data_IF_929825200486
#
_entry.id   IF_929825200486
#
_cell.length_a   1.000
_cell.length_b   1.000
_cell.length_c   1.000
_cell.angle_alpha   90.00
_cell.angle_beta   90.00
_cell.angle_gamma   90.00
#
_symmetry.space_group_name_H-M   'P 1'
#
loop_
_entity.id
_entity.type
_entity.pdbx_description
1 polymer ?
#
# COMPACT_ATOMS: atom_id res chain seq x y z
N UNK A 1 13.53 -10.57 20.15
CA UNK A 1 14.90 -10.91 19.66
C UNK A 1 15.03 -11.65 18.13
N UNK A 2 15.62 -11.25 16.89
CA UNK A 2 15.08 -12.33 15.64
C UNK A 2 15.75 -13.65 15.79
N UNK A 3 14.89 -14.55 15.31
CA UNK A 3 15.93 -15.90 15.24
C UNK A 3 16.60 -16.32 14.92
N UNK A 4 18.13 -16.41 15.24
CA UNK A 4 19.34 -16.92 14.93
C UNK A 4 19.01 -17.13 13.44
N UNK A 5 18.15 -17.99 13.04
CA UNK A 5 17.86 -18.85 11.94
C UNK A 5 18.04 -17.85 11.13
N UNK A 6 16.77 -16.79 10.90
CA UNK A 6 16.99 -15.83 10.40
C UNK A 6 17.78 -15.04 9.78
N UNK A 7 18.29 -14.40 11.05
CA UNK A 7 19.83 -13.73 11.12
C UNK A 7 20.69 -14.45 9.99
N UNK A 8 21.10 -15.74 9.51
CA UNK A 8 22.04 -16.79 9.18
C UNK A 8 21.46 -16.43 7.84
N UNK A 9 19.43 -16.80 6.96
CA UNK A 9 19.33 -16.86 5.94
C UNK A 9 19.09 -15.24 5.56
N UNK A 10 19.36 -13.82 6.14
CA UNK A 10 19.59 -12.27 5.75
C UNK A 10 21.03 -12.32 5.25
N UNK A 11 21.59 -13.28 4.99
CA UNK A 11 23.01 -12.80 4.93
C UNK A 11 23.62 -13.82 3.58
N UNK A 12 22.86 -14.86 3.72
CA UNK A 12 22.73 -15.55 2.00
C UNK A 12 22.36 -15.04 0.97
N UNK A 13 22.69 -15.05 0.04
CA UNK A 13 21.98 -14.73 -1.56
C UNK A 13 20.95 -15.38 -1.67
N UNK A 14 19.64 -14.66 -2.05
CA UNK A 14 18.49 -15.33 -2.57
C UNK A 14 18.25 -16.31 -3.34
N UNK A 15 19.14 -16.45 -4.48
CA UNK A 15 19.68 -17.52 -5.14
C UNK A 15 20.05 -18.61 -4.68
N UNK A 16 20.53 -18.65 -3.44
CA UNK A 16 20.98 -20.16 -2.86
C UNK A 16 20.20 -20.84 -1.64
N UNK A 17 19.19 -20.02 -1.47
CA UNK A 17 18.03 -20.81 -0.40
C UNK A 17 16.63 -20.93 -0.97
N UNK A 18 16.43 -22.52 -0.97
CA UNK A 18 15.36 -22.97 -0.51
C UNK A 18 13.76 -22.36 -0.87
N UNK A 19 12.72 -22.57 -1.70
CA UNK A 19 11.55 -22.15 -1.29
C UNK A 19 11.00 -21.75 -0.10
N UNK A 20 11.34 -23.01 0.46
CA UNK A 20 10.54 -22.99 1.92
C UNK A 20 11.50 -21.95 2.97
N UNK A 21 12.96 -21.38 2.71
CA UNK A 21 13.52 -20.54 3.59
C UNK A 21 12.96 -19.49 2.48
N UNK A 22 12.94 -19.02 1.67
CA UNK A 22 12.68 -17.69 0.72
C UNK A 22 10.77 -17.40 2.10
N UNK A 23 10.04 -18.27 1.90
CA UNK A 23 8.91 -17.94 2.30
C UNK A 23 8.58 -17.38 3.98
N UNK A 24 9.92 -18.10 4.59
CA UNK A 24 10.57 -17.63 6.00
C UNK A 24 10.95 -16.47 5.86
N UNK A 25 11.62 -15.97 5.16
CA UNK A 25 12.19 -14.73 5.22
C UNK A 25 11.18 -14.29 5.29
N UNK A 26 10.23 -13.98 3.44
CA UNK A 26 9.33 -13.19 3.28
C UNK A 26 7.89 -12.95 4.75
N UNK A 27 7.73 -14.14 5.62
CA UNK A 27 6.98 -13.81 6.37
C UNK A 27 7.40 -13.32 7.38
N UNK A 28 9.01 -13.15 8.17
CA UNK A 28 9.56 -12.64 8.83
C UNK A 28 9.75 -10.89 7.84
N UNK A 29 10.00 -10.62 7.04
CA UNK A 29 10.43 -9.49 6.08
C UNK A 29 9.10 -8.49 6.53
N UNK A 30 7.93 -9.08 6.47
CA UNK A 30 6.26 -9.10 6.77
C UNK A 30 5.94 -8.58 8.01
N UNK A 31 6.22 -9.58 9.26
CA UNK A 31 6.27 -9.12 10.52
C UNK A 31 7.06 -8.43 11.49
N UNK A 32 8.39 -7.82 10.71
CA UNK A 32 9.51 -7.13 11.26
C UNK A 32 9.68 -6.08 10.48
N UNK A 33 9.71 -6.06 9.34
CA UNK A 33 10.28 -4.85 8.10
C UNK A 33 9.25 -3.81 8.18
N UNK A 34 9.60 -3.24 6.90
CA UNK A 34 8.66 -1.58 6.74
C UNK A 34 7.30 -2.05 6.19
N UNK A 35 6.88 -3.14 5.96
CA UNK A 35 5.90 -3.88 5.46
C UNK A 35 4.93 -4.51 6.88
N UNK A 36 5.04 -4.25 7.53
CA UNK A 36 4.45 -4.17 8.52
C UNK A 36 3.44 -3.75 9.55
N UNK A 37 3.23 -2.61 8.59
CA UNK A 37 2.65 -1.32 9.01
C UNK A 37 1.31 -1.98 8.13
N UNK A 38 1.36 -2.12 6.94
CA UNK A 38 0.46 -2.77 6.16
C UNK A 38 0.06 -4.41 6.60
N UNK A 39 0.70 -4.69 7.53
CA UNK A 39 -0.10 -6.07 8.53
C UNK A 39 -0.74 -5.54 9.05
N UNK A 40 -0.24 -4.99 9.73
CA UNK A 40 -0.88 -4.67 11.20
C UNK A 40 -2.34 -4.02 10.93
N UNK A 41 -2.65 -3.18 9.54
CA UNK A 41 -3.79 -2.32 9.18
C UNK A 41 -4.50 -3.42 8.96
N UNK A 42 -4.29 -4.94 8.01
CA UNK A 42 -5.24 -6.16 7.58
C UNK A 42 -5.69 -6.67 8.91
N UNK A 43 -4.43 -6.80 9.73
CA UNK A 43 -5.45 -7.66 11.16
C UNK A 43 -5.75 -6.45 12.04
N UNK A 44 -5.81 -5.42 12.46
CA UNK A 44 -6.62 -4.35 13.59
C UNK A 44 -7.69 -3.85 12.19
N UNK A 45 -8.02 -4.34 10.85
CA UNK A 45 -9.00 -3.26 10.03
C UNK A 45 -9.06 -2.68 10.11
N UNK A 46 -7.92 -1.41 10.55
CA UNK A 46 -8.27 0.11 10.62
C UNK A 46 -7.96 0.47 9.06
N UNK A 47 -8.60 1.96 9.21
CA UNK A 47 -8.51 2.46 7.85
C UNK A 47 -6.85 3.46 7.09
N UNK A 48 -6.69 2.93 6.02
CA UNK A 48 -5.07 3.79 5.42
C UNK A 48 -5.65 4.54 4.66
N UNK A 49 -4.94 5.20 4.65
CA UNK A 49 -4.52 6.77 3.38
C UNK A 49 -3.43 6.65 2.92
N UNK A 50 -3.67 5.98 1.01
CA UNK A 50 -2.67 5.60 0.82
C UNK A 50 -2.62 6.98 -0.79
N UNK A 51 -1.74 7.34 -0.66
CA UNK A 51 -0.95 8.38 -2.06
C UNK A 51 -0.47 7.42 -2.85
N UNK A 52 -1.19 8.15 -4.22
CA UNK A 52 -0.90 7.13 -5.37
C UNK A 52 0.09 8.13 -6.77
N UNK A 53 0.39 8.20 -7.49
CA UNK A 53 1.23 8.50 -8.53
C UNK A 53 0.82 9.41 -9.67
N UNK A 54 -0.62 9.61 -9.18
CA UNK A 54 -1.37 10.29 -9.92
C UNK A 54 -1.81 11.46 -9.40
N UNK A 55 -1.39 11.72 -8.13
CA UNK A 55 -2.11 13.20 -6.82
C UNK A 55 -3.51 12.68 -6.92
N UNK A 56 -3.65 11.42 -6.46
CA UNK A 56 -4.85 11.33 -5.82
C UNK A 56 -4.48 10.10 -4.68
N UNK A 57 -5.78 10.62 -3.80
CA UNK A 57 -5.71 9.81 -1.94
C UNK A 57 -6.82 8.89 -2.35
N UNK A 58 -6.07 7.55 -1.38
CA UNK A 58 -6.86 7.05 -1.49
C UNK A 58 -7.25 6.45 0.14
N UNK A 59 -8.59 6.90 0.57
CA UNK A 59 -8.88 6.04 2.12
C UNK A 59 -9.40 5.05 2.03
N UNK A 60 -8.90 3.52 2.60
CA UNK A 60 -9.28 2.18 2.39
C UNK A 60 -9.15 1.42 3.46
N UNK A 61 -9.32 0.24 3.50
CA UNK A 61 -9.31 -0.35 4.21
C UNK A 61 -8.30 -1.73 3.39
N UNK A 62 -7.28 -1.95 4.05
CA UNK A 62 -6.53 -3.46 3.52
C UNK A 62 -7.16 -4.61 3.59
N UNK A 63 -7.34 -5.50 2.96
CA UNK A 63 -7.56 -6.80 2.72
C UNK A 63 -6.37 -7.78 2.92
N UNK A 64 -5.68 -7.72 1.67
CA UNK A 64 -4.50 -8.36 1.83
C UNK A 64 -3.86 -7.22 0.76
N UNK A 65 -2.42 -7.55 0.72
CA UNK A 65 -1.26 -7.06 0.48
C UNK A 65 -0.05 -7.85 -0.14
N UNK A 66 0.77 -7.70 -0.59
CA UNK A 66 1.81 -8.59 -0.77
C UNK A 66 3.02 -7.99 -0.63
N UNK A 67 4.45 -8.81 -1.31
CA UNK A 67 6.19 -7.84 -1.62
C UNK A 67 6.17 -6.88 -2.54
N UNK A 68 5.13 -6.56 -3.17
CA UNK A 68 5.28 -5.33 -4.37
C UNK A 68 4.57 -4.29 -3.75
N UNK A 69 3.94 -4.43 -2.41
CA UNK A 69 2.82 -3.37 -2.60
C UNK A 69 1.27 -3.39 -3.16
N UNK A 70 1.43 -4.30 -4.09
CA UNK A 70 -0.20 -4.42 -4.24
C UNK A 70 -1.08 -4.87 -3.31
N UNK A 71 -2.32 -4.33 -3.42
CA UNK A 71 -3.60 -4.18 -2.29
C UNK A 71 -4.35 -4.16 -2.89
N UNK A 72 -5.34 -5.29 -2.09
CA UNK A 72 -6.99 -5.33 -2.12
C UNK A 72 -7.40 -4.62 -1.34
N UNK A 73 -8.28 -3.75 -1.97
CA UNK A 73 -9.11 -2.68 -0.71
C UNK A 73 -10.13 -3.05 -1.21
N UNK A 74 -10.95 -2.55 0.34
CA UNK A 74 -11.86 -2.51 0.69
C UNK A 74 -12.52 -0.92 1.04
N UNK A 75 -14.08 -0.43 0.56
CA UNK A 75 -14.79 0.55 0.94
C UNK A 75 -13.83 1.80 0.39
N UNK A 76 -13.03 1.59 -0.46
CA UNK A 76 -12.39 2.89 -1.04
C UNK A 76 -13.44 3.99 -0.86
N UNK A 77 -12.69 4.94 -0.76
CA UNK A 77 -13.10 6.69 -1.18
C UNK A 77 -11.89 7.28 -1.58
N UNK A 78 -11.95 7.47 -2.78
CA UNK A 78 -10.79 8.42 -3.71
C UNK A 78 -11.13 9.77 -3.99
N UNK A 79 -9.83 10.39 -3.47
CA UNK A 79 -10.11 12.10 -3.66
C UNK A 79 -9.43 12.51 -4.41
N UNK A 80 -9.54 13.62 -5.21
CA UNK A 80 -8.85 14.60 -6.29
C UNK A 80 -9.09 15.95 -6.18
N UNK A 81 -8.49 16.68 -6.40
CA UNK A 81 -8.82 17.92 -6.51
C UNK A 81 -8.41 18.24 -8.36
N UNK A 82 -9.74 18.48 -9.30
CA UNK A 82 -9.73 19.02 -10.11
C UNK A 82 -10.24 20.95 -10.22
N UNK A 83 -8.99 21.23 -11.78
CA UNK A 83 -9.22 22.54 -11.78
C UNK A 83 -10.25 22.94 -12.44
N UNK A 84 -11.18 23.10 -12.75
CA UNK A 84 -12.12 23.11 -14.30
C UNK A 84 -11.30 24.73 -14.97
N UNK A 85 -11.71 24.45 -16.14
CA UNK A 85 -11.44 25.46 -16.95
C UNK A 85 -12.78 26.52 -16.97
N UNK A 86 -12.43 27.65 -16.79
CA UNK A 86 -13.63 28.15 -17.01
C UNK A 86 -13.70 29.11 -18.61
N UNK A 87 -15.11 29.10 -19.30
CA UNK A 87 -15.16 29.70 -20.49
C UNK A 87 -14.30 30.65 -21.59
N UNK A 88 -13.62 31.78 -20.44
CA UNK A 88 -12.96 32.41 -20.56
C UNK A 88 -11.48 31.71 -20.73
N UNK A 89 -10.82 30.30 -20.94
CA UNK A 89 -9.68 29.80 -20.81
C UNK A 89 -9.20 30.33 -19.48
N UNK A 90 -8.73 30.81 -18.44
CA UNK A 90 -8.47 30.80 -17.12
C UNK A 90 -8.78 29.39 -16.03
N UNK A 91 -7.84 29.06 -15.34
CA UNK A 91 -8.00 28.41 -14.22
C UNK A 91 -9.49 28.64 -13.60
N UNK A 92 -9.91 27.77 -12.89
CA UNK A 92 -11.12 27.92 -12.52
C UNK A 92 -10.38 27.68 -10.38
N UNK A 93 -11.85 27.50 -9.60
CA UNK A 93 -11.22 27.54 -8.10
C UNK A 93 -11.14 25.70 -8.29
N UNK A 94 -10.07 25.46 -7.15
CA UNK A 94 -9.98 24.09 -7.22
C UNK A 94 -11.46 23.29 -6.25
N UNK A 95 -12.00 22.25 -7.35
CA UNK A 95 -12.79 21.52 -6.50
C UNK A 95 -12.56 20.48 -6.04
N UNK A 96 -12.59 19.59 -4.67
CA UNK A 96 -12.55 18.49 -4.67
C UNK A 96 -13.80 17.94 -4.89
N UNK A 97 -13.14 16.48 -5.68
CA UNK A 97 -14.05 15.39 -6.07
C UNK A 97 -13.59 14.26 -4.83
N UNK A 98 -14.61 13.43 -4.89
CA UNK A 98 -14.44 11.66 -4.64
C UNK A 98 -15.41 11.04 -5.18
N UNK A 99 -15.11 9.63 -4.94
CA UNK A 99 -15.75 8.55 -5.18
C UNK A 99 -15.56 7.20 -4.75
N UNK A 100 -16.64 6.56 -4.41
CA UNK A 100 -16.59 5.23 -3.73
C UNK A 100 -16.62 4.07 -4.80
N UNK A 101 -15.81 3.39 -4.10
CA UNK A 101 -15.37 2.02 -5.07
C UNK A 101 -15.58 0.70 -3.51
N UNK A 102 -16.57 -0.04 -3.98
CA UNK A 102 -16.61 -1.17 -2.72
C UNK A 102 -15.39 -2.24 -2.84
N UNK A 103 -15.03 -2.56 -4.01
CA UNK A 103 -13.26 -3.16 -3.45
C UNK A 103 -12.94 -3.03 -4.99
N UNK A 104 -11.49 -2.94 -4.74
CA UNK A 104 -10.50 -2.62 -5.40
C UNK A 104 -9.18 -3.35 -5.48
N UNK A 105 -8.68 -3.77 -6.96
CA UNK A 105 -7.34 -3.86 -6.46
C UNK A 105 -5.68 -2.94 -7.02
N UNK A 106 -5.29 -2.61 -5.84
CA UNK A 106 -4.12 -1.39 -6.50
C UNK A 106 -2.98 -2.33 -6.70
N UNK A 107 -2.39 -1.80 -8.21
CA UNK A 107 -1.08 -2.16 -7.83
C UNK A 107 -0.23 -1.27 -7.43
N UNK A 108 1.05 -1.73 -7.16
CA UNK A 108 1.84 -1.22 -6.03
C UNK A 108 2.91 -0.23 -6.63
N UNK A 109 3.34 0.24 -7.86
CA UNK A 109 4.10 0.28 -8.97
C UNK A 109 3.51 1.88 -8.61
N UNK A 110 2.18 2.26 -8.36
CA UNK A 110 1.30 3.25 -8.60
C UNK A 110 1.10 4.14 -6.84
N UNK A 111 1.91 2.88 -5.94
CA UNK A 111 1.83 3.38 -4.29
C UNK A 111 3.34 4.20 -4.33
N UNK A 112 2.76 5.77 -3.70
CA UNK A 112 4.18 6.53 -3.26
C UNK A 112 4.05 6.58 -1.80
N UNK A 113 2.99 6.09 -0.87
CA UNK A 113 3.27 6.65 0.95
C UNK A 113 1.46 6.22 1.37
N UNK A 114 1.83 5.08 2.02
CA UNK A 114 0.66 4.40 2.83
C UNK A 114 1.37 4.88 4.37
N UNK A 115 -0.24 5.76 4.78
CA UNK A 115 -0.24 6.30 5.96
C UNK A 115 -1.10 5.35 6.94
N UNK A 116 -0.94 5.01 8.40
CA UNK A 116 -1.80 4.08 9.30
C UNK A 116 -2.50 5.27 9.31
N UNK A 117 -3.85 5.24 9.75
CA UNK A 117 -4.03 6.39 10.22
C UNK A 117 -5.15 5.69 12.08
#
# INVERSE_FOLDING_TARGET
MADPKIQELLTKPRNELTEYEISQLEEHEFSAGPLSILQTAVRSHTQVLISIRNNRKLLARVKAFDRHCNMVLENVKEMWTETPRLASGKKGRPVNKDRFISKMFLRGDSVILVLLS
#
